data_IF_419100851561
#
_entry.id   IF_419100851561
#
_cell.length_a   1.000
_cell.length_b   1.000
_cell.length_c   1.000
_cell.angle_alpha   90.00
_cell.angle_beta   90.00
_cell.angle_gamma   90.00
#
_symmetry.space_group_name_H-M   'P 1'
#
loop_
_entity.id
_entity.type
_entity.pdbx_description
1 polymer ?
2 polymer ?
3 non-polymer ?
4 non-polymer ?
5 non-polymer ?
6 non-polymer ?
7 non-polymer ?
8 water ?
#
loop_
_entity_poly.entity_id
_entity_poly.type
_entity_poly.pdbx_seq_one_letter_code
_entity_poly.pdbx_strand_id
2 'polydeoxyribonucleotide/polyribonucleotide hybrid' '(DA)(DA)(DT)(DG)(DI)A(DG)(DA)(DT)(DG)(DC)(DT)' ?
#
# COMPACT_ATOMS: atom_id res chain seq x y z
N UNK A 1 5.08 7.52 6.45
CA UNK A 1 3.75 8.08 6.19
C UNK A 1 2.91 7.08 5.42
N UNK A 2 1.61 7.08 5.66
CA UNK A 2 0.75 6.08 5.04
C UNK A 2 0.49 6.42 3.58
N UNK A 3 0.10 5.40 2.81
CA UNK A 3 -0.28 5.60 1.42
C UNK A 3 -1.14 4.43 0.97
N UNK A 4 -1.75 4.57 -0.21
CA UNK A 4 -2.51 3.52 -0.85
C UNK A 4 -1.71 2.98 -2.01
N UNK A 5 -1.51 1.66 -2.03
CA UNK A 5 -0.86 0.97 -3.15
C UNK A 5 -1.95 0.59 -4.14
N UNK A 6 -2.09 1.37 -5.22
CA UNK A 6 -3.24 1.22 -6.11
C UNK A 6 -3.11 0.10 -7.14
N UNK A 7 -1.89 -0.32 -7.47
CA UNK A 7 -1.67 -1.34 -8.49
C UNK A 7 -0.25 -1.85 -8.34
N UNK A 8 0.04 -2.96 -9.02
CA UNK A 8 1.40 -3.48 -9.00
C UNK A 8 2.29 -2.68 -9.96
N UNK A 9 3.60 -2.73 -9.71
CA UNK A 9 4.54 -1.95 -10.49
C UNK A 9 5.21 -2.73 -11.61
N UNK A 10 5.33 -4.05 -11.48
CA UNK A 10 6.13 -4.83 -12.41
C UNK A 10 5.28 -5.21 -13.63
N UNK A 11 4.96 -4.19 -14.43
CA UNK A 11 4.15 -4.30 -15.64
C UNK A 11 4.94 -3.96 -16.89
N UNK A 12 4.71 -4.64 -18.01
CA UNK A 12 5.30 -4.20 -19.27
C UNK A 12 4.74 -2.86 -19.70
N UNK A 13 5.49 -2.10 -20.51
CA UNK A 13 5.04 -0.74 -20.87
C UNK A 13 3.61 -0.66 -21.38
N UNK A 14 3.18 -1.63 -22.20
CA UNK A 14 1.83 -1.60 -22.74
C UNK A 14 0.78 -1.64 -21.63
N UNK A 15 0.99 -2.49 -20.63
CA UNK A 15 0.04 -2.59 -19.53
C UNK A 15 0.14 -1.39 -18.59
N UNK A 16 1.33 -0.82 -18.47
CA UNK A 16 1.51 0.38 -17.66
C UNK A 16 0.74 1.56 -18.27
N UNK A 17 0.70 1.63 -19.60
CA UNK A 17 -0.07 2.68 -20.25
C UNK A 17 -1.55 2.50 -19.97
N UNK A 18 -2.04 1.26 -20.02
CA UNK A 18 -3.44 1.01 -19.72
C UNK A 18 -3.76 1.40 -18.29
N UNK A 19 -2.85 1.11 -17.35
CA UNK A 19 -3.06 1.52 -15.97
C UNK A 19 -3.20 3.03 -15.86
N UNK A 20 -2.34 3.78 -16.57
CA UNK A 20 -2.44 5.23 -16.55
C UNK A 20 -3.79 5.70 -17.08
N UNK A 21 -4.31 5.05 -18.13
CA UNK A 21 -5.59 5.48 -18.69
C UNK A 21 -6.76 5.19 -17.76
N UNK A 22 -6.63 4.26 -16.82
CA UNK A 22 -7.65 4.14 -15.78
C UNK A 22 -7.40 5.11 -14.64
N UNK A 23 -6.14 5.29 -14.24
CA UNK A 23 -5.85 6.15 -13.10
C UNK A 23 -6.15 7.61 -13.40
N UNK A 24 -5.98 8.05 -14.65
CA UNK A 24 -6.21 9.45 -14.97
C UNK A 24 -7.63 9.89 -14.63
N UNK A 25 -8.57 8.93 -14.63
CA UNK A 25 -9.95 9.18 -14.28
C UNK A 25 -10.10 9.58 -12.83
N UNK A 26 -9.11 9.22 -12.01
CA UNK A 26 -9.16 9.44 -10.57
C UNK A 26 -8.49 10.73 -10.13
N UNK A 27 -7.91 11.50 -11.03
CA UNK A 27 -7.30 12.76 -10.63
C UNK A 27 -8.37 13.79 -10.29
N UNK A 28 -8.11 14.58 -9.25
CA UNK A 28 -8.95 15.70 -8.84
C UNK A 28 -8.21 17.01 -8.91
N UNK A 29 -8.62 17.85 -9.85
CA UNK A 29 -7.99 19.14 -10.07
C UNK A 29 -8.73 20.17 -9.23
N UNK A 30 -8.40 20.23 -7.94
CA UNK A 30 -9.11 21.14 -7.04
C UNK A 30 -8.19 22.27 -6.59
N UNK A 31 -8.73 23.47 -6.35
CA UNK A 31 -7.89 24.56 -5.83
C UNK A 31 -7.21 24.20 -4.52
N UNK A 32 -6.04 24.79 -4.30
CA UNK A 32 -5.38 24.72 -3.01
C UNK A 32 -5.52 26.09 -2.37
N UNK A 33 -6.44 26.20 -1.43
CA UNK A 33 -6.66 27.46 -0.73
C UNK A 33 -5.76 27.57 0.48
N UNK A 34 -5.37 28.81 0.77
CA UNK A 34 -4.58 29.08 1.93
C UNK A 34 -3.10 28.79 1.69
N UNK A 35 -2.37 28.78 2.78
CA UNK A 35 -0.94 28.63 2.76
C UNK A 35 -0.55 27.32 3.42
N UNK A 36 0.33 26.54 2.82
CA UNK A 36 0.78 25.31 3.48
C UNK A 36 1.71 25.63 4.63
N UNK A 37 1.82 24.67 5.53
CA UNK A 37 2.73 24.76 6.66
C UNK A 37 3.98 23.92 6.45
N UNK A 38 3.84 22.77 5.79
CA UNK A 38 4.92 21.83 5.53
C UNK A 38 4.91 21.50 4.04
N UNK A 39 6.06 21.62 3.39
CA UNK A 39 6.17 21.41 1.94
C UNK A 39 7.29 20.40 1.68
N UNK A 40 7.00 19.36 0.91
CA UNK A 40 7.97 18.32 0.64
C UNK A 40 8.48 18.42 -0.79
N UNK A 41 9.75 18.03 -0.99
CA UNK A 41 10.30 17.88 -2.32
C UNK A 41 10.96 16.53 -2.46
N UNK A 42 10.92 16.00 -3.69
CA UNK A 42 11.42 14.65 -3.92
C UNK A 42 12.39 14.66 -5.08
N UNK A 43 13.49 13.92 -4.92
CA UNK A 43 14.45 13.82 -6.00
C UNK A 43 15.10 12.44 -5.94
N UNK A 44 15.63 12.02 -7.08
CA UNK A 44 16.31 10.74 -7.16
C UNK A 44 17.69 10.90 -7.77
N UNK A 45 18.64 10.08 -7.31
CA UNK A 45 19.94 9.94 -7.95
C UNK A 45 20.26 8.48 -8.15
N UNK A 46 21.33 8.25 -8.89
CA UNK A 46 21.77 6.91 -9.28
C UNK A 46 23.26 6.77 -8.95
N UNK A 47 23.59 6.43 -7.70
CA UNK A 47 25.01 6.27 -7.35
C UNK A 47 25.68 5.21 -8.20
N UNK A 48 25.05 4.05 -8.32
CA UNK A 48 25.45 3.06 -9.31
C UNK A 48 24.44 3.07 -10.44
N UNK A 49 24.83 2.44 -11.55
CA UNK A 49 23.90 2.34 -12.67
C UNK A 49 22.79 1.37 -12.33
N UNK A 50 21.55 1.82 -12.48
CA UNK A 50 20.34 1.08 -12.09
C UNK A 50 20.27 0.80 -10.59
N UNK A 51 20.96 1.59 -9.78
CA UNK A 51 20.84 1.52 -8.33
C UNK A 51 20.46 2.93 -7.90
N UNK A 52 19.33 3.05 -7.23
CA UNK A 52 18.82 4.38 -7.02
C UNK A 52 18.81 4.81 -5.58
N UNK A 53 18.75 6.12 -5.38
CA UNK A 53 18.63 6.73 -4.08
C UNK A 53 17.53 7.78 -4.18
N UNK A 54 16.45 7.57 -3.44
CA UNK A 54 15.34 8.51 -3.40
C UNK A 54 15.42 9.31 -2.11
N UNK A 55 15.24 10.63 -2.22
CA UNK A 55 15.29 11.53 -1.08
C UNK A 55 14.02 12.35 -1.05
N UNK A 56 13.43 12.46 0.13
CA UNK A 56 12.34 13.39 0.38
C UNK A 56 12.82 14.36 1.44
N UNK A 57 12.68 15.66 1.18
CA UNK A 57 12.98 16.69 2.16
C UNK A 57 11.67 17.37 2.49
N UNK A 58 11.41 17.64 3.77
CA UNK A 58 10.22 18.39 4.18
C UNK A 58 10.67 19.73 4.74
N UNK A 59 10.09 20.82 4.22
CA UNK A 59 10.43 22.19 4.62
C UNK A 59 9.28 22.82 5.38
N UNK A 60 9.63 23.73 6.29
CA UNK A 60 8.63 24.59 6.91
C UNK A 60 8.41 25.79 5.99
N UNK A 61 7.16 26.21 5.85
CA UNK A 61 6.83 27.39 5.08
C UNK A 61 6.21 28.45 5.98
N UNK A 62 6.59 29.74 5.86
CA UNK A 62 7.47 30.34 4.84
C UNK A 62 8.99 30.38 5.13
N UNK A 63 9.44 29.84 6.25
CA UNK A 63 10.85 29.97 6.61
C UNK A 63 11.76 29.14 5.70
N UNK A 64 11.23 28.06 5.11
CA UNK A 64 11.99 27.07 4.33
C UNK A 64 12.99 26.30 5.19
N UNK A 65 12.85 26.36 6.50
CA UNK A 65 13.70 25.60 7.39
C UNK A 65 13.46 24.09 7.19
N UNK A 66 14.54 23.33 7.19
CA UNK A 66 14.45 21.88 6.94
C UNK A 66 13.96 21.17 8.20
N UNK A 67 12.86 20.42 8.06
CA UNK A 67 12.25 19.68 9.15
C UNK A 67 12.56 18.20 9.12
N UNK A 68 12.74 17.61 7.94
CA UNK A 68 12.99 16.19 7.85
C UNK A 68 13.63 15.88 6.51
N UNK A 69 14.50 14.86 6.52
CA UNK A 69 15.05 14.23 5.33
C UNK A 69 14.88 12.73 5.49
N UNK A 70 14.33 12.07 4.48
CA UNK A 70 14.34 10.61 4.47
C UNK A 70 14.98 10.16 3.17
N UNK A 71 15.50 8.94 3.17
CA UNK A 71 16.08 8.43 1.94
C UNK A 71 15.93 6.92 1.94
N UNK A 72 15.98 6.37 0.73
CA UNK A 72 15.98 4.92 0.62
C UNK A 72 16.74 4.55 -0.64
N UNK A 73 17.50 3.47 -0.56
CA UNK A 73 18.25 2.94 -1.69
C UNK A 73 17.61 1.66 -2.19
N UNK A 74 17.63 1.46 -3.50
CA UNK A 74 17.07 0.25 -4.06
C UNK A 74 17.44 0.10 -5.51
N UNK A 75 17.21 -1.11 -6.01
CA UNK A 75 17.45 -1.42 -7.41
C UNK A 75 16.35 -0.83 -8.27
N UNK A 76 16.72 -0.36 -9.46
CA UNK A 76 15.78 0.20 -10.43
C UNK A 76 15.53 -0.89 -11.46
N UNK A 77 14.25 -1.18 -11.73
CA UNK A 77 13.86 -2.36 -12.51
C UNK A 77 13.12 -2.05 -13.82
N UNK A 78 12.72 -0.81 -14.04
CA UNK A 78 11.93 -0.35 -15.19
C UNK A 78 12.69 0.74 -15.95
N UNK A 79 12.78 0.66 -17.28
CA UNK A 79 13.58 1.66 -18.02
C UNK A 79 12.91 3.03 -18.07
N UNK A 80 13.74 4.06 -18.27
CA UNK A 80 13.18 5.39 -18.51
C UNK A 80 12.46 5.40 -19.85
N UNK A 81 11.18 5.76 -19.82
CA UNK A 81 10.38 5.98 -21.02
C UNK A 81 9.62 7.28 -20.75
N UNK A 82 9.77 8.32 -21.57
CA UNK A 82 8.99 9.53 -21.35
C UNK A 82 7.50 9.18 -21.32
N UNK A 83 6.83 9.63 -20.28
CA UNK A 83 5.42 9.33 -20.08
C UNK A 83 5.16 8.16 -19.14
N UNK A 84 6.20 7.40 -18.79
CA UNK A 84 6.07 6.28 -17.85
C UNK A 84 7.05 6.40 -16.69
N UNK A 85 7.44 7.63 -16.36
CA UNK A 85 8.45 7.86 -15.33
C UNK A 85 8.06 7.22 -13.99
N UNK A 86 6.77 7.23 -13.67
CA UNK A 86 6.31 6.72 -12.38
C UNK A 86 6.66 5.26 -12.18
N UNK A 87 6.65 4.47 -13.26
CA UNK A 87 6.94 3.04 -13.12
C UNK A 87 8.42 2.79 -12.87
N UNK A 88 9.26 3.78 -13.16
CA UNK A 88 10.69 3.68 -12.89
C UNK A 88 11.01 4.16 -11.48
N UNK A 89 10.44 5.29 -11.10
CA UNK A 89 10.83 5.98 -9.88
C UNK A 89 9.84 5.85 -8.74
N UNK A 90 8.58 5.54 -9.04
CA UNK A 90 7.55 5.43 -8.05
C UNK A 90 7.86 4.50 -6.89
N UNK A 91 8.24 3.26 -7.18
CA UNK A 91 8.44 2.31 -6.06
C UNK A 91 9.46 2.78 -5.05
N UNK A 92 10.60 3.32 -5.49
CA UNK A 92 11.61 3.76 -4.55
C UNK A 92 11.16 5.01 -3.81
N UNK A 93 10.45 5.91 -4.49
CA UNK A 93 9.86 7.04 -3.79
C UNK A 93 8.94 6.55 -2.67
N UNK A 94 8.09 5.56 -2.96
CA UNK A 94 7.15 5.10 -1.95
C UNK A 94 7.88 4.42 -0.78
N UNK A 95 9.01 3.78 -1.03
CA UNK A 95 9.79 3.22 0.08
C UNK A 95 10.32 4.34 0.97
N UNK A 96 10.71 5.47 0.39
CA UNK A 96 11.11 6.60 1.22
C UNK A 96 9.90 7.21 1.92
N UNK A 97 8.76 7.27 1.22
CA UNK A 97 7.55 7.88 1.78
C UNK A 97 7.09 7.14 3.02
N UNK A 98 7.18 5.80 3.02
CA UNK A 98 6.75 5.03 4.17
C UNK A 98 7.57 5.38 5.42
N UNK A 99 8.80 5.87 5.25
CA UNK A 99 9.63 6.25 6.37
C UNK A 99 9.30 7.64 6.91
N UNK A 100 8.60 8.46 6.13
CA UNK A 100 8.40 9.85 6.49
C UNK A 100 7.55 9.97 7.76
N UNK A 101 8.01 10.79 8.71
CA UNK A 101 7.27 11.04 9.94
C UNK A 101 6.42 12.31 9.86
N UNK A 102 6.91 13.34 9.18
CA UNK A 102 6.19 14.59 9.04
C UNK A 102 5.21 14.52 7.88
N UNK A 103 3.95 14.90 8.13
CA UNK A 103 2.95 14.87 7.07
C UNK A 103 2.99 16.18 6.30
N UNK A 104 3.36 16.18 5.01
CA UNK A 104 3.39 17.43 4.24
C UNK A 104 1.99 17.89 3.86
N UNK A 105 1.88 19.20 3.61
CA UNK A 105 0.66 19.78 3.07
C UNK A 105 0.64 19.73 1.55
N UNK A 106 1.81 19.74 0.92
CA UNK A 106 1.97 19.69 -0.53
C UNK A 106 3.29 19.00 -0.81
N UNK A 107 3.33 18.20 -1.88
CA UNK A 107 4.55 17.51 -2.28
C UNK A 107 4.89 17.91 -3.71
N UNK A 108 6.14 18.31 -3.93
CA UNK A 108 6.61 18.76 -5.23
C UNK A 108 7.57 17.71 -5.78
N UNK A 109 7.31 17.26 -7.02
CA UNK A 109 8.11 16.27 -7.71
C UNK A 109 8.91 16.88 -8.85
N UNK A 110 10.03 16.23 -9.18
CA UNK A 110 10.82 16.58 -10.36
C UNK A 110 10.25 15.87 -11.58
N UNK A 111 9.39 16.56 -12.30
CA UNK A 111 8.69 15.95 -13.43
C UNK A 111 7.34 16.63 -13.58
N UNK A 112 6.58 16.16 -14.57
CA UNK A 112 5.27 16.73 -14.82
C UNK A 112 4.21 16.13 -13.90
N UNK A 113 3.09 16.85 -13.79
CA UNK A 113 1.86 16.27 -13.32
C UNK A 113 0.90 16.13 -14.50
N UNK A 114 -0.04 17.08 -14.59
CA UNK A 114 -1.08 17.06 -15.61
C UNK A 114 -0.52 17.21 -17.02
N UNK A 115 0.64 17.87 -17.16
CA UNK A 115 1.20 18.18 -18.48
C UNK A 115 1.88 16.93 -19.04
N UNK A 116 1.05 16.00 -19.52
CA UNK A 116 1.47 14.62 -19.77
C UNK A 116 0.53 14.07 -20.83
N UNK A 117 1.01 13.23 -21.76
CA UNK A 117 0.15 12.79 -22.88
C UNK A 117 -1.12 12.06 -22.46
N UNK A 118 -1.13 11.41 -21.29
CA UNK A 118 -2.33 10.76 -20.77
C UNK A 118 -2.82 11.42 -19.48
N UNK A 119 -2.39 12.67 -19.25
CA UNK A 119 -2.83 13.49 -18.13
C UNK A 119 -2.53 12.85 -16.78
N UNK A 120 -1.39 12.12 -16.68
CA UNK A 120 -1.03 11.45 -15.42
C UNK A 120 0.48 11.33 -15.31
N UNK A 121 1.17 12.47 -15.19
CA UNK A 121 2.59 12.44 -14.94
C UNK A 121 2.86 11.94 -13.53
N UNK A 122 4.15 11.75 -13.24
CA UNK A 122 4.54 11.15 -11.96
C UNK A 122 3.94 11.91 -10.77
N UNK A 123 3.84 13.23 -10.85
CA UNK A 123 3.30 13.98 -9.71
C UNK A 123 1.83 13.65 -9.49
N UNK A 124 1.07 13.48 -10.58
CA UNK A 124 -0.34 13.12 -10.46
C UNK A 124 -0.49 11.70 -9.97
N UNK A 125 0.30 10.80 -10.53
CA UNK A 125 0.27 9.38 -10.17
C UNK A 125 0.59 9.18 -8.70
N UNK A 126 1.67 9.79 -8.22
CA UNK A 126 2.02 9.63 -6.80
C UNK A 126 1.01 10.33 -5.91
N UNK A 127 0.45 11.45 -6.37
CA UNK A 127 -0.61 12.10 -5.60
C UNK A 127 -1.74 11.16 -5.29
N UNK A 128 -2.10 10.31 -6.25
CA UNK A 128 -3.18 9.35 -6.04
C UNK A 128 -2.81 8.34 -4.97
N UNK A 129 -1.53 7.97 -4.89
CA UNK A 129 -1.07 7.03 -3.88
C UNK A 129 -1.05 7.67 -2.49
N UNK A 130 -0.50 8.88 -2.38
CA UNK A 130 -0.33 9.46 -1.05
C UNK A 130 -1.52 10.32 -0.61
N UNK A 131 -2.40 10.71 -1.54
CA UNK A 131 -3.62 11.47 -1.21
C UNK A 131 -3.29 12.77 -0.47
N UNK A 132 -2.30 13.48 -1.00
CA UNK A 132 -1.87 14.81 -0.54
C UNK A 132 -1.70 15.65 -1.80
N UNK A 133 -2.01 16.95 -1.76
CA UNK A 133 -1.81 17.79 -2.95
C UNK A 133 -0.38 17.71 -3.48
N UNK A 134 -0.26 17.57 -4.79
CA UNK A 134 1.06 17.46 -5.42
C UNK A 134 1.17 18.39 -6.60
N UNK A 135 2.41 18.73 -6.92
CA UNK A 135 2.76 19.60 -8.04
C UNK A 135 3.96 18.97 -8.74
N UNK A 136 3.96 19.03 -10.07
CA UNK A 136 5.12 18.66 -10.86
C UNK A 136 5.88 19.88 -11.34
N UNK A 137 7.18 19.90 -11.09
CA UNK A 137 8.08 20.94 -11.60
C UNK A 137 9.16 20.30 -12.44
N UNK A 138 9.21 20.62 -13.73
CA UNK A 138 10.17 20.05 -14.66
C UNK A 138 11.01 21.14 -15.31
N UNK A 139 12.20 20.77 -15.76
CA UNK A 139 13.08 21.68 -16.48
C UNK A 139 12.85 21.70 -17.99
N UNK A 140 12.08 20.76 -18.53
CA UNK A 140 11.81 20.74 -19.96
C UNK A 140 10.42 20.17 -20.19
N UNK A 141 9.91 20.41 -21.41
CA UNK A 141 8.54 20.07 -21.76
C UNK A 141 8.41 18.60 -22.16
N UNK A 142 7.40 17.94 -21.62
CA UNK A 142 6.97 16.61 -22.06
C UNK A 142 5.81 16.66 -23.03
N UNK A 143 4.82 17.48 -22.75
CA UNK A 143 3.57 17.48 -23.49
C UNK A 143 2.95 18.87 -23.38
N UNK A 144 2.22 19.26 -24.41
CA UNK A 144 1.53 20.53 -24.45
C UNK A 144 2.23 21.55 -25.34
N UNK A 145 1.47 22.58 -25.70
CA UNK A 145 2.01 23.67 -26.49
C UNK A 145 1.95 24.96 -25.68
N UNK A 146 2.84 25.90 -25.99
CA UNK A 146 2.90 27.13 -25.21
C UNK A 146 3.64 28.20 -26.01
N UNK A 147 3.34 29.46 -25.68
CA UNK A 147 4.15 30.60 -26.09
C UNK A 147 5.25 30.83 -25.06
N UNK A 148 6.48 31.01 -25.53
CA UNK A 148 7.60 31.20 -24.63
C UNK A 148 7.39 32.44 -23.76
N UNK A 149 7.52 32.34 -22.43
CA UNK A 149 7.37 33.54 -21.59
C UNK A 149 8.45 34.57 -21.87
N UNK A 150 8.16 35.81 -21.46
CA UNK A 150 9.12 36.90 -21.61
C UNK A 150 10.38 36.61 -20.79
N UNK A 151 11.49 37.21 -21.19
CA UNK A 151 12.73 37.02 -20.43
C UNK A 151 12.81 38.04 -19.29
N UNK A 152 11.76 38.08 -18.48
CA UNK A 152 11.68 38.92 -17.30
C UNK A 152 11.21 38.05 -16.16
N UNK A 153 11.81 38.21 -14.98
CA UNK A 153 11.46 37.37 -13.85
C UNK A 153 9.95 37.40 -13.58
N UNK A 154 9.38 36.22 -13.37
CA UNK A 154 7.97 35.93 -13.04
C UNK A 154 7.08 35.90 -14.28
N UNK A 155 7.56 36.25 -15.46
CA UNK A 155 6.78 36.06 -16.66
C UNK A 155 6.37 34.60 -16.80
N UNK A 156 5.14 34.37 -17.24
CA UNK A 156 4.64 33.02 -17.42
C UNK A 156 3.69 32.95 -18.60
N UNK A 157 3.48 31.73 -19.08
CA UNK A 157 2.51 31.42 -20.12
C UNK A 157 1.84 30.11 -19.78
N UNK A 158 0.61 29.91 -20.27
CA UNK A 158 -0.08 28.65 -20.10
C UNK A 158 0.44 27.58 -21.07
N UNK A 159 0.39 26.34 -20.61
CA UNK A 159 0.62 25.15 -21.41
C UNK A 159 -0.72 24.55 -21.80
N UNK A 160 -0.90 24.24 -23.08
CA UNK A 160 -2.20 23.85 -23.60
C UNK A 160 -2.17 22.45 -24.22
N UNK A 161 -3.28 21.73 -24.09
CA UNK A 161 -3.57 20.57 -24.93
C UNK A 161 -4.82 20.95 -25.72
N UNK A 162 -4.62 21.55 -26.89
CA UNK A 162 -5.70 22.16 -27.64
C UNK A 162 -6.20 23.39 -26.90
N UNK A 163 -7.47 23.36 -26.50
CA UNK A 163 -8.04 24.47 -25.73
C UNK A 163 -7.91 24.25 -24.23
N UNK A 164 -7.50 23.06 -23.79
CA UNK A 164 -7.36 22.72 -22.38
C UNK A 164 -6.03 23.24 -21.83
N UNK A 165 -6.07 23.93 -20.70
CA UNK A 165 -4.87 24.37 -19.99
C UNK A 165 -4.42 23.24 -19.08
N UNK A 166 -3.18 22.80 -19.23
CA UNK A 166 -2.64 21.67 -18.46
C UNK A 166 -1.49 22.05 -17.55
N UNK A 167 -1.07 23.31 -17.55
CA UNK A 167 0.03 23.74 -16.71
C UNK A 167 0.49 25.12 -17.14
N UNK A 168 1.69 25.51 -16.71
CA UNK A 168 2.25 26.79 -17.14
C UNK A 168 3.77 26.71 -17.27
N UNK A 169 4.34 27.71 -17.93
CA UNK A 169 5.78 27.84 -18.12
C UNK A 169 6.20 29.16 -17.48
N UNK A 170 7.12 29.11 -16.51
CA UNK A 170 7.42 30.25 -15.66
C UNK A 170 8.89 30.63 -15.75
N UNK A 171 9.16 31.90 -16.01
CA UNK A 171 10.53 32.42 -15.98
C UNK A 171 10.88 32.78 -14.54
N UNK A 172 11.32 31.78 -13.79
CA UNK A 172 11.68 32.02 -12.40
C UNK A 172 12.99 32.79 -12.27
N UNK A 173 13.84 32.77 -13.30
CA UNK A 173 15.13 33.45 -13.22
C UNK A 173 15.41 34.11 -14.57
N UNK A 174 15.62 35.42 -14.55
CA UNK A 174 15.93 36.12 -15.79
C UNK A 174 17.27 35.65 -16.34
N UNK A 175 17.31 35.44 -17.66
CA UNK A 175 18.51 34.95 -18.31
C UNK A 175 18.70 33.45 -18.25
N UNK A 176 17.78 32.72 -17.62
CA UNK A 176 17.84 31.26 -17.56
C UNK A 176 16.59 30.66 -18.18
N UNK A 177 16.70 29.40 -18.58
CA UNK A 177 15.56 28.68 -19.11
C UNK A 177 14.43 28.65 -18.07
N UNK A 178 13.18 28.64 -18.51
CA UNK A 178 12.04 28.58 -17.58
C UNK A 178 11.82 27.17 -17.04
N UNK A 179 10.84 27.06 -16.13
CA UNK A 179 10.42 25.78 -15.57
C UNK A 179 8.99 25.50 -15.99
N UNK A 180 8.65 24.21 -16.05
CA UNK A 180 7.33 23.74 -16.45
C UNK A 180 6.61 23.24 -15.22
N UNK A 181 5.47 23.85 -14.90
CA UNK A 181 4.74 23.58 -13.66
C UNK A 181 3.36 23.06 -14.02
N UNK A 182 2.96 21.93 -13.45
CA UNK A 182 1.61 21.42 -13.68
C UNK A 182 1.07 20.77 -12.41
N UNK A 183 -0.24 20.85 -12.18
CA UNK A 183 -0.82 20.27 -10.97
C UNK A 183 -0.75 18.75 -11.03
N UNK A 184 -0.59 18.15 -9.86
CA UNK A 184 -0.63 16.71 -9.76
C UNK A 184 -2.03 16.24 -9.41
N UNK A 185 -2.23 15.90 -8.14
CA UNK A 185 -3.53 15.50 -7.61
C UNK A 185 -3.92 16.50 -6.55
N UNK A 186 -5.24 16.73 -6.39
CA UNK A 186 -5.75 17.67 -5.38
C UNK A 186 -5.10 19.04 -5.52
N UNK A 187 -4.97 19.49 -6.77
CA UNK A 187 -4.24 20.68 -7.15
C UNK A 187 -4.80 21.14 -8.50
N UNK A 188 -4.74 22.44 -8.76
CA UNK A 188 -5.16 22.91 -10.09
C UNK A 188 -4.08 23.84 -10.65
N UNK A 189 -4.29 24.28 -11.89
CA UNK A 189 -3.23 24.98 -12.61
C UNK A 189 -2.90 26.30 -11.91
N UNK A 190 -3.92 27.06 -11.54
CA UNK A 190 -3.69 28.36 -10.91
C UNK A 190 -3.02 28.21 -9.55
N UNK A 191 -3.43 27.21 -8.76
CA UNK A 191 -2.83 27.02 -7.45
C UNK A 191 -1.37 26.56 -7.56
N UNK A 192 -1.09 25.66 -8.50
CA UNK A 192 0.28 25.19 -8.64
C UNK A 192 1.21 26.32 -9.05
N UNK A 193 0.75 27.21 -9.94
CA UNK A 193 1.55 28.36 -10.32
C UNK A 193 1.83 29.24 -9.11
N UNK A 194 0.78 29.54 -8.34
CA UNK A 194 0.93 30.43 -7.21
C UNK A 194 1.87 29.83 -6.15
N UNK A 195 1.73 28.53 -5.90
CA UNK A 195 2.55 27.91 -4.86
C UNK A 195 4.01 27.82 -5.28
N UNK A 196 4.28 27.41 -6.52
CA UNK A 196 5.67 27.29 -6.96
C UNK A 196 6.34 28.66 -6.98
N UNK A 197 5.61 29.70 -7.38
CA UNK A 197 6.15 31.04 -7.28
C UNK A 197 6.51 31.38 -5.84
N UNK A 198 5.63 31.04 -4.89
CA UNK A 198 5.92 31.29 -3.48
C UNK A 198 7.13 30.51 -2.99
N UNK A 199 7.36 29.31 -3.53
CA UNK A 199 8.44 28.44 -3.09
C UNK A 199 9.78 28.77 -3.71
N UNK A 200 9.82 29.66 -4.71
CA UNK A 200 11.04 29.92 -5.47
C UNK A 200 11.57 31.28 -5.05
N UNK A 201 12.77 31.30 -4.46
CA UNK A 201 13.33 32.57 -3.98
C UNK A 201 13.89 33.40 -5.14
N UNK A 202 13.81 34.73 -5.05
CA UNK A 202 14.39 35.57 -6.10
C UNK A 202 15.87 35.25 -6.31
N UNK A 203 16.26 35.11 -7.57
CA UNK A 203 17.59 34.74 -7.95
C UNK A 203 17.79 33.27 -8.21
N UNK A 204 16.85 32.43 -7.79
CA UNK A 204 16.92 30.99 -8.02
C UNK A 204 15.93 30.59 -9.09
N UNK A 205 16.33 29.62 -9.89
CA UNK A 205 15.47 29.06 -10.92
C UNK A 205 14.55 27.98 -10.36
N UNK A 206 15.03 27.20 -9.39
CA UNK A 206 14.34 25.98 -8.96
C UNK A 206 13.71 26.24 -7.60
N UNK A 207 12.45 25.81 -7.37
CA UNK A 207 11.83 26.01 -6.06
C UNK A 207 12.55 25.27 -4.95
N UNK A 208 12.50 25.85 -3.76
CA UNK A 208 13.28 25.35 -2.63
C UNK A 208 13.06 23.87 -2.32
N UNK A 209 11.83 23.33 -2.35
CA UNK A 209 11.67 21.90 -2.00
C UNK A 209 12.48 20.96 -2.89
N UNK A 210 12.42 21.12 -4.20
CA UNK A 210 13.19 20.23 -5.07
C UNK A 210 14.63 20.66 -5.22
N UNK A 211 14.92 21.96 -5.05
CA UNK A 211 16.32 22.38 -5.02
C UNK A 211 17.07 21.69 -3.88
N UNK A 212 16.47 21.69 -2.68
CA UNK A 212 17.11 21.06 -1.53
C UNK A 212 17.08 19.55 -1.62
N UNK A 213 16.01 18.95 -2.16
CA UNK A 213 16.03 17.50 -2.34
C UNK A 213 17.18 17.08 -3.25
N UNK A 214 17.43 17.86 -4.31
CA UNK A 214 18.56 17.55 -5.17
C UNK A 214 19.87 17.65 -4.40
N UNK A 215 20.01 18.68 -3.57
CA UNK A 215 21.24 18.84 -2.80
C UNK A 215 21.50 17.58 -1.96
N UNK A 216 20.45 17.06 -1.34
CA UNK A 216 20.65 15.89 -0.48
C UNK A 216 20.89 14.62 -1.28
N UNK A 217 20.25 14.46 -2.45
CA UNK A 217 20.57 13.29 -3.26
C UNK A 217 22.05 13.27 -3.62
N UNK A 218 22.64 14.44 -3.84
CA UNK A 218 24.06 14.47 -4.19
C UNK A 218 24.94 14.25 -2.96
N UNK A 219 24.55 14.81 -1.83
CA UNK A 219 25.35 14.63 -0.62
C UNK A 219 25.28 13.20 -0.12
N UNK A 220 24.09 12.59 -0.17
CA UNK A 220 23.93 11.25 0.40
C UNK A 220 24.62 10.19 -0.45
N UNK A 221 24.92 10.49 -1.71
CA UNK A 221 25.79 9.63 -2.54
C UNK A 221 27.19 9.56 -1.94
N UNK B 1 -4.23 -6.42 -6.48
CA UNK B 1 -5.30 -5.76 -5.74
C UNK B 1 -4.74 -4.63 -4.86
N UNK B 2 -5.53 -3.57 -4.67
CA UNK B 2 -5.07 -2.42 -3.93
C UNK B 2 -5.12 -2.67 -2.42
N UNK B 3 -4.35 -1.88 -1.68
CA UNK B 3 -4.41 -1.93 -0.23
C UNK B 3 -3.88 -0.61 0.30
N UNK B 4 -4.04 -0.41 1.61
CA UNK B 4 -3.55 0.78 2.29
C UNK B 4 -2.37 0.37 3.16
N UNK B 5 -1.22 1.00 2.94
CA UNK B 5 -0.04 0.77 3.77
C UNK B 5 -0.13 1.72 4.97
N UNK B 6 -0.55 1.19 6.12
CA UNK B 6 -0.86 2.05 7.26
C UNK B 6 0.37 2.46 8.03
N UNK B 7 1.45 1.69 7.96
CA UNK B 7 2.66 1.95 8.73
C UNK B 7 3.79 1.17 8.09
N UNK B 8 5.01 1.48 8.49
CA UNK B 8 6.19 0.78 8.02
C UNK B 8 6.35 -0.56 8.76
N UNK B 9 7.07 -1.49 8.12
CA UNK B 9 7.18 -2.85 8.66
C UNK B 9 8.44 -3.13 9.48
N UNK B 10 9.58 -2.48 9.19
CA UNK B 10 10.83 -2.92 9.82
C UNK B 10 10.97 -2.26 11.19
N UNK B 11 10.14 -2.72 12.11
CA UNK B 11 10.11 -2.13 13.45
C UNK B 11 10.69 -3.09 14.47
N UNK B 12 11.38 -2.58 15.48
CA UNK B 12 11.77 -3.43 16.60
C UNK B 12 10.54 -3.94 17.31
N UNK B 13 10.63 -5.09 17.99
CA UNK B 13 9.44 -5.67 18.63
C UNK B 13 8.68 -4.73 19.56
N UNK B 14 9.36 -3.94 20.41
CA UNK B 14 8.65 -3.02 21.29
C UNK B 14 7.79 -2.05 20.50
N UNK B 15 8.32 -1.51 19.40
CA UNK B 15 7.55 -0.58 18.60
C UNK B 15 6.44 -1.29 17.83
N UNK B 16 6.64 -2.56 17.47
CA UNK B 16 5.57 -3.31 16.81
C UNK B 16 4.38 -3.49 17.73
N UNK B 17 4.63 -3.71 19.02
CA UNK B 17 3.55 -3.84 19.99
C UNK B 17 2.77 -2.52 20.11
N UNK B 18 3.49 -1.39 20.12
CA UNK B 18 2.82 -0.10 20.22
C UNK B 18 1.91 0.12 19.01
N UNK B 19 2.39 -0.25 17.83
CA UNK B 19 1.59 -0.13 16.60
C UNK B 19 0.30 -0.94 16.72
N UNK B 20 0.42 -2.18 17.22
CA UNK B 20 -0.76 -3.02 17.42
C UNK B 20 -1.77 -2.37 18.37
N UNK B 21 -1.28 -1.74 19.44
CA UNK B 21 -2.20 -1.15 20.42
C UNK B 21 -2.91 0.08 19.86
N UNK B 22 -2.33 0.74 18.85
CA UNK B 22 -3.04 1.81 18.17
C UNK B 22 -3.98 1.26 17.11
N UNK B 23 -3.54 0.24 16.36
CA UNK B 23 -4.37 -0.29 15.28
C UNK B 23 -5.61 -1.00 15.80
N UNK B 24 -5.53 -1.64 16.99
CA UNK B 24 -6.71 -2.32 17.51
C UNK B 24 -7.89 -1.37 17.68
N UNK B 25 -7.61 -0.06 17.85
CA UNK B 25 -8.69 0.92 17.95
C UNK B 25 -9.45 1.10 16.64
N UNK B 26 -8.89 0.68 15.52
CA UNK B 26 -9.53 0.87 14.22
C UNK B 26 -10.37 -0.32 13.76
N UNK B 27 -10.32 -1.44 14.49
CA UNK B 27 -11.06 -2.64 14.07
C UNK B 27 -12.56 -2.39 14.19
N UNK B 28 -13.32 -2.88 13.23
CA UNK B 28 -14.78 -2.79 13.26
C UNK B 28 -15.31 -4.22 13.28
N UNK B 29 -15.88 -4.66 14.41
CA UNK B 29 -16.38 -6.04 14.51
C UNK B 29 -17.85 -6.07 14.10
N UNK B 30 -18.07 -6.00 12.82
CA UNK B 30 -19.42 -5.88 12.28
C UNK B 30 -19.86 -7.21 11.67
N UNK B 31 -21.15 -7.53 11.72
CA UNK B 31 -21.64 -8.74 11.06
C UNK B 31 -21.33 -8.73 9.57
N UNK B 32 -21.13 -9.93 9.01
CA UNK B 32 -21.10 -10.14 7.56
C UNK B 32 -22.32 -10.99 7.20
N UNK B 33 -23.34 -10.36 6.65
CA UNK B 33 -24.57 -11.06 6.31
C UNK B 33 -24.53 -11.51 4.85
N UNK B 34 -25.27 -12.56 4.55
CA UNK B 34 -25.42 -13.00 3.18
C UNK B 34 -24.32 -13.90 2.68
N UNK B 35 -24.31 -14.05 1.35
CA UNK B 35 -23.44 -15.01 0.70
C UNK B 35 -22.34 -14.32 -0.08
N UNK B 36 -21.08 -14.64 0.17
CA UNK B 36 -20.01 -14.13 -0.66
C UNK B 36 -19.96 -14.88 -1.99
N UNK B 37 -19.35 -14.24 -2.97
CA UNK B 37 -19.09 -14.83 -4.27
C UNK B 37 -17.64 -15.24 -4.48
N UNK B 38 -16.70 -14.52 -3.88
CA UNK B 38 -15.28 -14.76 -4.05
C UNK B 38 -14.64 -14.82 -2.69
N UNK B 39 -13.90 -15.90 -2.41
CA UNK B 39 -13.31 -16.11 -1.10
C UNK B 39 -11.84 -16.44 -1.27
N UNK B 40 -10.99 -15.73 -0.55
CA UNK B 40 -9.55 -15.92 -0.67
C UNK B 40 -9.00 -16.62 0.56
N UNK B 41 -7.96 -17.42 0.36
CA UNK B 41 -7.19 -17.99 1.46
C UNK B 41 -5.70 -17.76 1.24
N UNK B 42 -4.97 -17.66 2.36
CA UNK B 42 -3.58 -17.23 2.35
C UNK B 42 -2.74 -18.23 3.14
N UNK B 43 -1.60 -18.65 2.58
CA UNK B 43 -0.70 -19.58 3.25
C UNK B 43 0.74 -19.19 2.94
N UNK B 44 1.64 -19.47 3.88
CA UNK B 44 3.06 -19.18 3.73
C UNK B 44 3.91 -20.41 4.05
N UNK B 45 5.05 -20.52 3.39
CA UNK B 45 6.07 -21.49 3.78
C UNK B 45 7.42 -20.79 3.83
N UNK B 46 8.41 -21.48 4.43
CA UNK B 46 9.74 -20.92 4.64
C UNK B 46 10.74 -21.98 4.19
N UNK B 47 10.94 -22.11 2.89
CA UNK B 47 11.83 -23.15 2.36
C UNK B 47 13.28 -22.95 2.77
N UNK B 48 13.80 -21.75 2.58
CA UNK B 48 15.10 -21.44 3.14
C UNK B 48 14.95 -20.53 4.33
N UNK B 49 15.97 -20.48 5.18
CA UNK B 49 15.96 -19.55 6.29
C UNK B 49 16.25 -18.16 5.76
N UNK B 50 15.46 -17.19 6.24
CA UNK B 50 15.37 -15.84 5.70
C UNK B 50 14.74 -15.82 4.33
N UNK B 51 14.04 -16.88 3.94
CA UNK B 51 13.32 -16.93 2.67
C UNK B 51 11.89 -17.44 2.86
N UNK B 52 10.92 -16.68 2.34
CA UNK B 52 9.52 -17.03 2.46
C UNK B 52 8.83 -17.21 1.13
N UNK B 53 7.69 -17.90 1.13
CA UNK B 53 6.83 -18.02 -0.05
C UNK B 53 5.38 -17.82 0.39
N UNK B 54 4.71 -16.82 -0.17
CA UNK B 54 3.29 -16.57 0.11
C UNK B 54 2.44 -16.97 -1.08
N UNK B 55 1.31 -17.64 -0.81
CA UNK B 55 0.35 -18.06 -1.83
C UNK B 55 -1.02 -17.53 -1.43
N UNK B 56 -1.73 -16.96 -2.38
CA UNK B 56 -3.14 -16.59 -2.20
C UNK B 56 -3.95 -17.35 -3.23
N UNK B 57 -5.01 -18.02 -2.79
CA UNK B 57 -5.97 -18.69 -3.67
C UNK B 57 -7.31 -17.99 -3.55
N UNK B 58 -7.95 -17.70 -4.68
CA UNK B 58 -9.30 -17.15 -4.69
C UNK B 58 -10.22 -18.23 -5.25
N UNK B 59 -11.26 -18.57 -4.49
CA UNK B 59 -12.27 -19.50 -4.92
C UNK B 59 -13.56 -18.77 -5.21
N UNK B 60 -14.35 -19.33 -6.12
CA UNK B 60 -15.72 -18.91 -6.30
C UNK B 60 -16.59 -19.69 -5.33
N UNK B 61 -17.56 -19.01 -4.73
CA UNK B 61 -18.48 -19.66 -3.81
C UNK B 61 -19.90 -19.51 -4.34
N UNK B 62 -20.73 -20.57 -4.30
CA UNK B 62 -20.56 -21.89 -3.68
C UNK B 62 -19.91 -22.99 -4.54
N UNK B 63 -19.38 -22.69 -5.72
CA UNK B 63 -18.84 -23.76 -6.56
C UNK B 63 -17.51 -24.30 -6.02
N UNK B 64 -16.78 -23.50 -5.27
CA UNK B 64 -15.41 -23.76 -4.83
C UNK B 64 -14.43 -23.88 -6.00
N UNK B 65 -14.84 -23.46 -7.18
CA UNK B 65 -13.92 -23.44 -8.32
C UNK B 65 -12.76 -22.50 -8.04
N UNK B 66 -11.56 -22.92 -8.45
CA UNK B 66 -10.38 -22.07 -8.27
C UNK B 66 -10.39 -21.01 -9.37
N UNK B 67 -10.43 -19.75 -8.97
CA UNK B 67 -10.46 -18.65 -9.93
C UNK B 67 -9.11 -18.03 -10.16
N UNK B 68 -8.26 -17.95 -9.14
CA UNK B 68 -6.98 -17.30 -9.26
C UNK B 68 -6.06 -17.87 -8.21
N UNK B 69 -4.80 -18.06 -8.58
CA UNK B 69 -3.74 -18.41 -7.63
C UNK B 69 -2.56 -17.51 -7.91
N UNK B 70 -2.08 -16.81 -6.88
CA UNK B 70 -0.88 -16.00 -7.02
C UNK B 70 0.12 -16.40 -5.93
N UNK B 71 1.38 -16.10 -6.18
CA UNK B 71 2.43 -16.41 -5.22
C UNK B 71 3.56 -15.41 -5.38
N UNK B 72 4.36 -15.31 -4.32
CA UNK B 72 5.52 -14.43 -4.32
C UNK B 72 6.58 -15.00 -3.38
N UNK B 73 7.85 -14.94 -3.80
CA UNK B 73 8.96 -15.29 -2.95
C UNK B 73 9.63 -14.00 -2.48
N UNK B 74 10.14 -14.03 -1.26
CA UNK B 74 10.79 -12.85 -0.74
C UNK B 74 11.60 -13.18 0.50
N UNK B 75 12.40 -12.21 0.88
CA UNK B 75 13.23 -12.33 2.06
C UNK B 75 12.39 -12.16 3.31
N UNK B 76 12.62 -13.01 4.30
CA UNK B 76 11.96 -12.93 5.60
C UNK B 76 13.00 -12.48 6.63
N UNK B 77 12.73 -11.37 7.31
CA UNK B 77 13.72 -10.73 8.16
C UNK B 77 13.35 -10.74 9.63
N UNK B 78 12.10 -10.96 9.95
CA UNK B 78 11.61 -10.79 11.30
C UNK B 78 11.35 -12.17 11.89
N UNK B 79 11.88 -12.48 13.06
CA UNK B 79 11.72 -13.84 13.59
C UNK B 79 10.28 -14.07 14.01
N UNK B 80 9.90 -15.35 14.09
CA UNK B 80 8.59 -15.66 14.64
C UNK B 80 8.58 -15.34 16.13
N UNK B 81 7.68 -14.46 16.52
CA UNK B 81 7.41 -14.16 17.93
C UNK B 81 5.91 -14.29 18.07
N UNK B 82 5.39 -15.20 18.88
CA UNK B 82 3.93 -15.31 19.04
C UNK B 82 3.32 -13.96 19.41
N UNK B 83 2.27 -13.59 18.67
CA UNK B 83 1.65 -12.29 18.88
C UNK B 83 2.15 -11.20 17.93
N UNK B 84 3.24 -11.45 17.19
CA UNK B 84 3.80 -10.50 16.23
C UNK B 84 3.88 -11.12 14.83
N UNK B 85 3.01 -12.07 14.55
CA UNK B 85 3.10 -12.80 13.29
C UNK B 85 3.00 -11.88 12.08
N UNK B 86 2.18 -10.84 12.16
CA UNK B 86 2.00 -9.95 11.00
C UNK B 86 3.32 -9.29 10.58
N UNK B 87 4.20 -9.01 11.52
CA UNK B 87 5.45 -8.32 11.18
C UNK B 87 6.45 -9.24 10.49
N UNK B 88 6.23 -10.54 10.57
CA UNK B 88 7.00 -11.55 9.87
C UNK B 88 6.41 -11.85 8.50
N UNK B 89 5.09 -12.02 8.43
CA UNK B 89 4.41 -12.52 7.23
C UNK B 89 3.66 -11.45 6.43
N UNK B 90 3.27 -10.36 7.05
CA UNK B 90 2.52 -9.32 6.38
C UNK B 90 3.16 -8.81 5.11
N UNK B 91 4.43 -8.39 5.15
CA UNK B 91 5.03 -7.81 3.94
C UNK B 91 4.99 -8.73 2.73
N UNK B 92 5.29 -10.02 2.91
CA UNK B 92 5.28 -10.93 1.77
C UNK B 92 3.85 -11.22 1.29
N UNK B 93 2.91 -11.37 2.22
CA UNK B 93 1.51 -11.50 1.81
C UNK B 93 1.07 -10.32 0.96
N UNK B 94 1.42 -9.10 1.36
CA UNK B 94 0.99 -7.93 0.60
C UNK B 94 1.64 -7.88 -0.77
N UNK B 95 2.85 -8.42 -0.90
CA UNK B 95 3.48 -8.48 -2.20
C UNK B 95 2.72 -9.43 -3.14
N UNK B 96 2.22 -10.54 -2.60
CA UNK B 96 1.37 -11.42 -3.41
C UNK B 96 0.00 -10.77 -3.66
N UNK B 97 -0.52 -10.08 -2.65
CA UNK B 97 -1.82 -9.43 -2.78
C UNK B 97 -1.83 -8.42 -3.94
N UNK B 98 -0.71 -7.72 -4.15
CA UNK B 98 -0.65 -6.75 -5.25
C UNK B 98 -0.88 -7.40 -6.61
N UNK B 99 -0.55 -8.69 -6.75
CA UNK B 99 -0.71 -9.37 -8.03
C UNK B 99 -2.15 -9.81 -8.30
N UNK B 100 -2.98 -9.88 -7.27
CA UNK B 100 -4.32 -10.43 -7.38
C UNK B 100 -5.21 -9.55 -8.27
N UNK B 101 -5.92 -10.19 -9.21
CA UNK B 101 -6.85 -9.47 -10.07
C UNK B 101 -8.31 -9.52 -9.62
N UNK B 102 -8.75 -10.58 -8.94
CA UNK B 102 -10.12 -10.69 -8.46
C UNK B 102 -10.22 -10.13 -7.06
N UNK B 103 -11.18 -9.25 -6.83
CA UNK B 103 -11.38 -8.69 -5.50
C UNK B 103 -12.19 -9.67 -4.65
N UNK B 104 -11.63 -10.21 -3.58
CA UNK B 104 -12.38 -11.14 -2.74
C UNK B 104 -13.42 -10.41 -1.90
N UNK B 105 -14.47 -11.15 -1.53
CA UNK B 105 -15.45 -10.66 -0.58
C UNK B 105 -15.05 -10.92 0.86
N UNK B 106 -14.26 -11.97 1.08
CA UNK B 106 -13.79 -12.38 2.39
C UNK B 106 -12.41 -12.99 2.19
N UNK B 107 -11.50 -12.75 3.13
CA UNK B 107 -10.15 -13.32 3.07
C UNK B 107 -9.91 -14.08 4.37
N UNK B 108 -9.41 -15.32 4.25
CA UNK B 108 -9.15 -16.19 5.39
C UNK B 108 -7.63 -16.35 5.55
N UNK B 109 -7.13 -16.09 6.77
CA UNK B 109 -5.71 -16.24 7.05
C UNK B 109 -5.46 -17.42 7.99
N UNK B 110 -4.25 -17.96 7.91
CA UNK B 110 -3.76 -18.99 8.84
C UNK B 110 -3.22 -18.28 10.08
N UNK B 111 -4.05 -18.18 11.09
CA UNK B 111 -3.66 -17.48 12.30
C UNK B 111 -4.90 -16.90 12.94
N UNK B 112 -4.70 -16.20 14.06
CA UNK B 112 -5.82 -15.61 14.77
C UNK B 112 -6.17 -14.24 14.20
N UNK B 113 -7.40 -13.80 14.48
CA UNK B 113 -7.74 -12.40 14.38
C UNK B 113 -7.91 -11.80 15.76
N UNK B 114 -9.17 -11.73 16.21
CA UNK B 114 -9.50 -11.17 17.53
C UNK B 114 -8.85 -11.96 18.67
N UNK B 115 -8.61 -13.26 18.46
CA UNK B 115 -8.16 -14.14 19.54
C UNK B 115 -6.65 -14.00 19.74
N UNK B 116 -6.28 -12.87 20.34
CA UNK B 116 -4.92 -12.33 20.34
C UNK B 116 -4.78 -11.47 21.59
N UNK B 117 -3.61 -11.48 22.24
CA UNK B 117 -3.47 -10.75 23.52
C UNK B 117 -3.75 -9.27 23.42
N UNK B 118 -3.56 -8.66 22.26
CA UNK B 118 -3.85 -7.24 22.04
C UNK B 118 -4.98 -7.06 21.04
N UNK B 119 -5.75 -8.13 20.82
CA UNK B 119 -6.92 -8.12 19.97
C UNK B 119 -6.59 -7.66 18.55
N UNK B 120 -5.40 -8.03 18.07
CA UNK B 120 -5.03 -7.62 16.72
C UNK B 120 -4.11 -8.69 16.13
N UNK B 121 -4.66 -9.88 15.92
CA UNK B 121 -3.90 -10.91 15.24
C UNK B 121 -3.74 -10.59 13.77
N UNK B 122 -2.94 -11.42 13.08
CA UNK B 122 -2.59 -11.12 11.69
C UNK B 122 -3.84 -10.92 10.84
N UNK B 123 -4.90 -11.69 11.09
CA UNK B 123 -6.09 -11.55 10.25
C UNK B 123 -6.73 -10.17 10.44
N UNK B 124 -6.74 -9.67 11.67
CA UNK B 124 -7.29 -8.33 11.91
C UNK B 124 -6.38 -7.27 11.32
N UNK B 125 -5.08 -7.42 11.55
CA UNK B 125 -4.09 -6.48 11.07
C UNK B 125 -4.14 -6.37 9.55
N UNK B 126 -4.12 -7.50 8.84
CA UNK B 126 -4.19 -7.44 7.39
C UNK B 126 -5.56 -6.95 6.91
N UNK B 127 -6.62 -7.23 7.68
CA UNK B 127 -7.94 -6.69 7.33
C UNK B 127 -7.94 -5.17 7.25
N UNK B 128 -7.22 -4.52 8.17
CA UNK B 128 -7.11 -3.06 8.14
C UNK B 128 -6.38 -2.58 6.90
N UNK B 129 -5.40 -3.35 6.43
CA UNK B 129 -4.66 -2.96 5.24
C UNK B 129 -5.50 -3.14 3.98
N UNK B 130 -6.17 -4.28 3.83
CA UNK B 130 -6.85 -4.54 2.56
C UNK B 130 -8.29 -4.04 2.53
N UNK B 131 -8.85 -3.67 3.69
CA UNK B 131 -10.19 -3.07 3.80
C UNK B 131 -11.26 -4.00 3.24
N UNK B 132 -11.13 -5.29 3.56
CA UNK B 132 -12.04 -6.35 3.15
C UNK B 132 -12.29 -7.21 4.38
N UNK B 133 -13.50 -7.76 4.57
CA UNK B 133 -13.74 -8.64 5.73
C UNK B 133 -12.74 -9.79 5.78
N UNK B 134 -12.22 -10.05 6.98
CA UNK B 134 -11.22 -11.09 7.15
C UNK B 134 -11.58 -11.98 8.32
N UNK B 135 -11.08 -13.21 8.27
CA UNK B 135 -11.26 -14.20 9.32
C UNK B 135 -9.91 -14.86 9.57
N UNK B 136 -9.60 -15.13 10.84
CA UNK B 136 -8.44 -15.94 11.19
C UNK B 136 -8.88 -17.35 11.54
N UNK B 137 -8.26 -18.34 10.90
CA UNK B 137 -8.48 -19.74 11.24
C UNK B 137 -7.13 -20.31 11.63
N UNK B 138 -7.01 -20.75 12.87
CA UNK B 138 -5.74 -21.30 13.36
C UNK B 138 -5.91 -22.75 13.76
N UNK B 139 -4.82 -23.50 13.63
CA UNK B 139 -4.81 -24.90 14.05
C UNK B 139 -4.48 -25.07 15.53
N UNK B 140 -4.02 -24.01 16.20
CA UNK B 140 -3.65 -24.08 17.62
C UNK B 140 -4.01 -22.76 18.28
N UNK B 141 -4.06 -22.81 19.61
CA UNK B 141 -4.54 -21.70 20.44
C UNK B 141 -3.40 -20.73 20.71
N UNK B 142 -3.65 -19.44 20.48
CA UNK B 142 -2.73 -18.41 20.95
C UNK B 142 -3.18 -17.80 22.26
N UNK B 143 -4.48 -17.55 22.39
CA UNK B 143 -5.04 -16.78 23.48
C UNK B 143 -6.47 -17.23 23.70
N UNK B 144 -6.89 -17.26 24.96
CA UNK B 144 -8.26 -17.59 25.28
C UNK B 144 -8.41 -19.02 25.77
N UNK B 145 -9.51 -19.28 26.47
CA UNK B 145 -9.90 -20.58 27.00
C UNK B 145 -11.27 -20.98 26.47
N UNK B 146 -11.57 -22.28 26.57
CA UNK B 146 -12.78 -22.81 25.96
C UNK B 146 -13.14 -24.15 26.56
N UNK B 147 -14.42 -24.51 26.38
CA UNK B 147 -14.89 -25.88 26.55
C UNK B 147 -14.66 -26.64 25.25
N UNK B 148 -14.02 -27.80 25.33
CA UNK B 148 -13.78 -28.60 24.14
C UNK B 148 -15.09 -28.98 23.49
N UNK B 149 -15.27 -28.71 22.19
CA UNK B 149 -16.50 -29.14 21.52
C UNK B 149 -16.59 -30.67 21.47
N UNK B 150 -17.82 -31.14 21.30
CA UNK B 150 -18.02 -32.58 21.16
C UNK B 150 -17.29 -33.09 19.92
N UNK B 151 -16.97 -34.37 19.93
CA UNK B 151 -16.29 -34.99 18.79
C UNK B 151 -17.30 -35.42 17.73
N UNK B 152 -18.09 -34.44 17.30
CA UNK B 152 -19.07 -34.61 16.24
C UNK B 152 -18.94 -33.42 15.31
N UNK B 153 -18.98 -33.69 14.01
CA UNK B 153 -18.83 -32.64 13.03
C UNK B 153 -19.85 -31.53 13.28
N UNK B 154 -19.37 -30.29 13.23
CA UNK B 154 -20.12 -29.04 13.39
C UNK B 154 -20.33 -28.65 14.85
N UNK B 155 -19.89 -29.45 15.82
CA UNK B 155 -19.92 -29.03 17.21
C UNK B 155 -19.01 -27.81 17.40
N UNK B 156 -19.40 -26.92 18.30
CA UNK B 156 -18.59 -25.71 18.50
C UNK B 156 -18.77 -25.17 19.91
N UNK B 157 -17.81 -24.34 20.33
CA UNK B 157 -17.86 -23.66 21.60
C UNK B 157 -17.32 -22.25 21.43
N UNK B 158 -17.68 -21.35 22.35
CA UNK B 158 -17.08 -20.03 22.33
C UNK B 158 -15.66 -20.07 22.91
N UNK B 159 -14.79 -19.23 22.35
CA UNK B 159 -13.46 -18.95 22.89
C UNK B 159 -13.55 -17.67 23.71
N UNK B 160 -13.03 -17.70 24.94
CA UNK B 160 -13.20 -16.61 25.89
C UNK B 160 -11.86 -16.02 26.36
N UNK B 161 -11.88 -14.71 26.59
CA UNK B 161 -10.85 -14.03 27.36
C UNK B 161 -11.57 -13.55 28.61
N UNK B 162 -11.67 -14.43 29.61
CA UNK B 162 -12.50 -14.10 30.75
C UNK B 162 -13.97 -14.04 30.37
N UNK B 163 -14.58 -12.86 30.47
CA UNK B 163 -15.99 -12.71 30.13
C UNK B 163 -16.25 -12.37 28.67
N UNK B 164 -15.25 -11.89 27.93
CA UNK B 164 -15.45 -11.48 26.55
C UNK B 164 -15.29 -12.67 25.60
N UNK B 165 -16.21 -12.77 24.64
CA UNK B 165 -16.12 -13.77 23.57
C UNK B 165 -15.16 -13.24 22.49
N UNK B 166 -14.11 -14.00 22.19
CA UNK B 166 -13.11 -13.58 21.23
C UNK B 166 -13.05 -14.48 20.00
N UNK B 167 -13.89 -15.50 19.91
CA UNK B 167 -13.89 -16.37 18.76
C UNK B 167 -14.68 -17.61 19.08
N UNK B 168 -14.48 -18.65 18.25
CA UNK B 168 -15.05 -19.95 18.58
C UNK B 168 -14.08 -21.06 18.20
N UNK B 169 -14.35 -22.23 18.76
CA UNK B 169 -13.58 -23.45 18.52
C UNK B 169 -14.56 -24.45 17.89
N UNK B 170 -14.23 -24.94 16.69
CA UNK B 170 -15.17 -25.71 15.88
C UNK B 170 -14.57 -27.07 15.56
N UNK B 171 -15.36 -28.12 15.80
CA UNK B 171 -15.01 -29.48 15.36
C UNK B 171 -15.47 -29.62 13.92
N UNK B 172 -14.62 -29.20 12.98
CA UNK B 172 -14.95 -29.36 11.56
C UNK B 172 -14.85 -30.79 11.08
N UNK B 173 -14.08 -31.64 11.75
CA UNK B 173 -13.89 -33.00 11.29
C UNK B 173 -13.90 -33.92 12.49
N UNK B 174 -14.83 -34.87 12.51
CA UNK B 174 -14.90 -35.83 13.60
C UNK B 174 -13.58 -36.62 13.67
N UNK B 175 -13.07 -36.78 14.88
CA UNK B 175 -11.84 -37.52 15.11
C UNK B 175 -10.56 -36.71 14.94
N UNK B 176 -10.67 -35.42 14.65
CA UNK B 176 -9.52 -34.52 14.51
C UNK B 176 -9.69 -33.37 15.49
N UNK B 177 -8.55 -32.74 15.83
CA UNK B 177 -8.58 -31.58 16.70
C UNK B 177 -9.43 -30.47 16.08
N UNK B 178 -10.07 -29.65 16.91
CA UNK B 178 -10.88 -28.54 16.35
C UNK B 178 -9.96 -27.44 15.82
N UNK B 179 -10.61 -26.46 15.20
CA UNK B 179 -9.94 -25.28 14.67
C UNK B 179 -10.38 -24.06 15.46
N UNK B 180 -9.53 -23.04 15.48
CA UNK B 180 -9.80 -21.81 16.24
C UNK B 180 -10.15 -20.71 15.24
N UNK B 181 -11.36 -20.14 15.36
CA UNK B 181 -11.87 -19.18 14.40
C UNK B 181 -12.15 -17.88 15.13
N UNK B 182 -11.61 -16.78 14.60
CA UNK B 182 -11.88 -15.48 15.21
C UNK B 182 -12.00 -14.41 14.13
N UNK B 183 -12.86 -13.41 14.34
CA UNK B 183 -13.02 -12.38 13.31
C UNK B 183 -11.77 -11.53 13.18
N UNK B 184 -11.50 -11.07 11.96
CA UNK B 184 -10.45 -10.10 11.74
C UNK B 184 -11.01 -8.69 11.77
N UNK B 185 -11.17 -8.08 10.59
CA UNK B 185 -11.74 -6.74 10.44
C UNK B 185 -13.02 -6.89 9.64
N UNK B 186 -13.99 -6.00 9.90
CA UNK B 186 -15.29 -6.03 9.22
C UNK B 186 -15.95 -7.40 9.31
N UNK B 187 -15.83 -8.00 10.50
CA UNK B 187 -16.26 -9.37 10.77
C UNK B 187 -16.55 -9.47 12.27
N UNK B 188 -17.50 -10.33 12.66
CA UNK B 188 -17.78 -10.57 14.07
C UNK B 188 -17.75 -12.06 14.35
N UNK B 189 -17.93 -12.43 15.63
CA UNK B 189 -17.72 -13.84 15.99
C UNK B 189 -18.78 -14.72 15.33
N UNK B 190 -20.05 -14.32 15.40
CA UNK B 190 -21.12 -15.15 14.86
C UNK B 190 -20.99 -15.31 13.34
N UNK B 191 -20.63 -14.24 12.64
CA UNK B 191 -20.51 -14.34 11.18
C UNK B 191 -19.31 -15.18 10.80
N UNK B 192 -18.20 -15.04 11.53
CA UNK B 192 -17.01 -15.81 11.18
C UNK B 192 -17.28 -17.31 11.35
N UNK B 193 -18.01 -17.69 12.41
CA UNK B 193 -18.37 -19.09 12.61
C UNK B 193 -19.22 -19.61 11.45
N UNK B 194 -20.27 -18.88 11.08
CA UNK B 194 -21.14 -19.30 9.98
C UNK B 194 -20.34 -19.47 8.69
N UNK B 195 -19.47 -18.50 8.38
CA UNK B 195 -18.73 -18.53 7.11
C UNK B 195 -17.70 -19.65 7.06
N UNK B 196 -16.94 -19.86 8.14
CA UNK B 196 -15.95 -20.94 8.10
C UNK B 196 -16.63 -22.30 7.98
N UNK B 197 -17.77 -22.47 8.65
CA UNK B 197 -18.52 -23.71 8.48
C UNK B 197 -18.92 -23.88 7.01
N UNK B 198 -19.39 -22.81 6.38
CA UNK B 198 -19.77 -22.88 4.96
C UNK B 198 -18.57 -23.11 4.06
N UNK B 199 -17.39 -22.60 4.43
CA UNK B 199 -16.20 -22.74 3.60
C UNK B 199 -15.46 -24.06 3.80
N UNK B 200 -15.85 -24.87 4.78
CA UNK B 200 -15.15 -26.11 5.09
C UNK B 200 -15.98 -27.26 4.53
N UNK B 201 -15.39 -28.02 3.60
CA UNK B 201 -16.12 -29.10 2.98
C UNK B 201 -16.23 -30.29 3.94
N UNK B 202 -17.33 -31.05 3.87
CA UNK B 202 -17.47 -32.23 4.73
C UNK B 202 -16.29 -33.16 4.54
N UNK B 203 -15.74 -33.64 5.66
CA UNK B 203 -14.57 -34.50 5.64
C UNK B 203 -13.26 -33.77 5.78
N UNK B 204 -13.25 -32.44 5.64
CA UNK B 204 -12.03 -31.65 5.78
C UNK B 204 -12.05 -30.94 7.13
N UNK B 205 -10.86 -30.79 7.70
CA UNK B 205 -10.66 -30.03 8.92
C UNK B 205 -10.48 -28.55 8.63
N UNK B 206 -9.81 -28.23 7.52
CA UNK B 206 -9.37 -26.87 7.21
C UNK B 206 -10.27 -26.31 6.12
N UNK B 207 -10.71 -25.04 6.21
CA UNK B 207 -11.55 -24.50 5.14
C UNK B 207 -10.84 -24.46 3.81
N UNK B 208 -11.61 -24.66 2.74
CA UNK B 208 -11.04 -24.88 1.42
C UNK B 208 -10.10 -23.79 0.93
N UNK B 209 -10.38 -22.49 1.11
CA UNK B 209 -9.42 -21.50 0.59
C UNK B 209 -8.04 -21.66 1.19
N UNK B 210 -7.92 -21.77 2.52
CA UNK B 210 -6.60 -21.92 3.11
C UNK B 210 -6.05 -23.32 2.93
N UNK B 211 -6.94 -24.33 2.85
CA UNK B 211 -6.45 -25.69 2.63
C UNK B 211 -5.76 -25.78 1.27
N UNK B 212 -6.37 -25.19 0.24
CA UNK B 212 -5.76 -25.23 -1.09
C UNK B 212 -4.55 -24.30 -1.16
N UNK B 213 -4.59 -23.15 -0.48
CA UNK B 213 -3.38 -22.34 -0.43
C UNK B 213 -2.22 -23.13 0.16
N UNK B 214 -2.49 -23.93 1.20
CA UNK B 214 -1.44 -24.77 1.76
C UNK B 214 -0.95 -25.80 0.74
N UNK B 215 -1.86 -26.43 0.00
CA UNK B 215 -1.43 -27.42 -0.99
C UNK B 215 -0.50 -26.77 -2.01
N UNK B 216 -0.86 -25.58 -2.50
CA UNK B 216 -0.01 -24.95 -3.50
C UNK B 216 1.31 -24.49 -2.90
N UNK B 217 1.27 -24.00 -1.65
CA UNK B 217 2.49 -23.64 -0.96
C UNK B 217 3.47 -24.82 -0.90
N UNK B 218 2.96 -26.03 -0.70
CA UNK B 218 3.86 -27.17 -0.60
C UNK B 218 4.40 -27.57 -1.96
N UNK B 219 3.58 -27.50 -3.01
CA UNK B 219 4.06 -27.84 -4.35
C UNK B 219 5.06 -26.80 -4.84
N UNK B 220 4.78 -25.51 -4.60
CA UNK B 220 5.68 -24.48 -5.08
C UNK B 220 6.98 -24.43 -4.29
N UNK B 221 6.94 -24.79 -3.02
CA UNK B 221 8.17 -24.84 -2.23
C UNK B 221 9.14 -25.86 -2.79
N UNK B 222 8.63 -27.05 -3.12
CA UNK B 222 9.50 -28.09 -3.66
C UNK B 222 9.99 -27.75 -5.06
N UNK B 223 9.16 -27.08 -5.86
CA UNK B 223 9.55 -26.75 -7.22
C UNK B 223 10.32 -25.45 -7.39
N UNK B 224 10.18 -24.50 -6.45
CA UNK B 224 10.81 -23.18 -6.55
C UNK B 224 12.14 -23.09 -5.84
N UNK B 225 12.30 -23.77 -4.71
CA UNK B 225 13.50 -23.65 -3.88
C UNK B 225 14.41 -24.87 -3.98
X LIG E 1 18.18 15.87 -9.32
X LIG F 1 14.35 13.37 -9.62
X LIG G 1 0.52 -24.19 5.76
X LIG H 1 7.76 -11.32 -8.80
X LIG H 1 7.05 -10.11 -8.78
X LIG H 1 9.08 -11.08 -8.03
X LIG H 1 8.91 -10.12 -7.04
X LIG H 1 9.50 -12.46 -7.44
X LIG H 1 8.52 -13.39 -7.78
X LIG I 1 13.42 -29.15 -3.64
X LIG I 1 13.83 -30.27 -2.91
X LIG I 1 14.26 -29.12 -4.93
X LIG I 1 14.04 -27.96 -5.67
X LIG I 1 15.72 -29.26 -4.45
X LIG I 1 15.94 -28.24 -3.53
X LIG J 1 -22.69 -24.21 21.94
X LIG J 1 -23.29 -25.07 20.96
X LIG J 1 -23.70 -23.18 22.44
X LIG J 1 -23.09 -22.31 23.39
X LIG K 1 2.43 -18.53 -8.47
X LIG K 1 1.49 -19.55 -8.63
X LIG K 1 0.61 -19.24 -9.83
X LIG K 1 -0.34 -20.26 -10.02
X LIG K 1 -0.93 -20.32 -11.29
X LIG K 1 -0.82 -19.00 -12.05
X LIG K 1 -1.81 -18.10 -11.64
X LIG K 1 -1.56 -16.76 -11.97
X LIG K 1 -2.87 -15.98 -11.94
X LIG K 1 -2.72 -14.74 -11.31
X LIG K 1 -3.28 -13.68 -12.03
X LIG K 1 -2.93 -12.34 -11.36
X LIG K 1 -1.71 -11.79 -11.77
X LIG L 1 0.66 -19.89 6.87
X LIG M 1 16.85 15.05 -20.75
X LIG N 1 4.34 6.38 -25.58
X LIG N 1 3.72 7.55 -25.03
X LIG N 1 4.17 6.32 -27.10
X LIG N 1 5.03 7.29 -27.69
X LIG O 1 3.30 -24.60 17.06
#
# INVERSE_FOLDING_TARGET
>A
MDYRQLHRWDLPPEEAIKVQNELRKKIKLTPYEGEPEYVAGVDLSFPGKEEGLAVIVVLEYPSFKILEVVSERGEITFPYIPGLLAFREGPLFLKAWEKLRTKPDVVVFNGQGLAHPRKLGIASHMGLFIEIPTIGVAKSRLYGTFKMPEDKRCSWSYLYDGEEIIGCVIRTKEGSAPIFVSPGHLMDVESSKRLIKAFTLPGRRIPEPTRLAHIYTQRLKKGLF
>B
MDYRQLHRWDLPPEEAIKVQNELRKKIKLTPYEGEPEYVAGVDLSFPGKEEGLAVIVVLEYPSFKILEVVSERGEITFPYIPGLLAFREGPLFLKAWEKLRTKPDVVVFNGQGLAHPRKLGIASHMGLFIEIPTIGVAKSRLYGTFKMPEDKRCSWSYLYDGEEIIGCVIRTKEGSAPIFVSPGHLMDVESSKRLIKAFTLPGRRIPEPTRLAHIYTQRLKKGLF
>E hetero
1 CA CA
>F hetero
1 NA NA
>G hetero
1 CA CA
>H hetero
1 GOL C1 O1 C2 O2 C3 O3
>I hetero
1 GOL C1 O1 C2 O2 C3 O3
>J hetero
1 EDO C1 O1 C2 O2
>K hetero
1 PG4 O1 C1 C2 O2 C3 C4 O3 C5 C6 O4 C7 C8 O5
>L hetero
1 NA NA
>M hetero
1 CA CA
>N hetero
1 EDO C1 O1 C2 O2
>O hetero
1 CA CA
#
